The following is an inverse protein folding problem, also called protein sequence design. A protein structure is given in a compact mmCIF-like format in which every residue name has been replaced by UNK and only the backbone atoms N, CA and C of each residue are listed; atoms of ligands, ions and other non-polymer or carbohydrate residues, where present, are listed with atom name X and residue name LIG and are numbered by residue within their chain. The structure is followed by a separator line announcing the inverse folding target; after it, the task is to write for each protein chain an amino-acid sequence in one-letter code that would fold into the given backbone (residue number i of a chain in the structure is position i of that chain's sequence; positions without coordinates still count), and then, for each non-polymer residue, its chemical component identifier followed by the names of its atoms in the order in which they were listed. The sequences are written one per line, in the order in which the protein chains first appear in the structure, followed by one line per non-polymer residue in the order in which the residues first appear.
data_IF_633450332664
#
_entry.id   IF_633450332664
#
_cell.length_a   1.000
_cell.length_b   1.000
_cell.length_c   1.000
_cell.angle_alpha   90.00
_cell.angle_beta   90.00
_cell.angle_gamma   90.00
#
_symmetry.space_group_name_H-M   'P 1'
#
loop_
_entity.id
_entity.type
_entity.pdbx_description
1 polymer ?
#
# COMPACT_ATOMS: atom_id res chain seq x y z
N UNK A 1 17.55 -16.83 7.19
CA UNK A 1 17.29 -15.48 6.36
C UNK A 1 16.25 -14.27 6.13
N UNK A 2 15.34 -14.69 5.18
CA UNK A 2 13.94 -13.99 5.67
C UNK A 2 13.26 -13.75 6.50
N UNK A 3 12.73 -14.51 7.20
CA UNK A 3 12.38 -14.85 8.24
C UNK A 3 13.17 -13.87 9.74
N UNK A 4 14.13 -13.65 9.43
CA UNK A 4 15.33 -12.42 10.54
C UNK A 4 15.05 -11.51 10.47
N UNK A 5 15.26 -10.72 8.88
CA UNK A 5 14.99 -9.36 8.28
C UNK A 5 13.32 -9.08 8.87
N UNK A 6 12.59 -9.93 8.54
CA UNK A 6 11.24 -9.34 8.98
C UNK A 6 11.09 -9.34 10.80
N UNK A 7 11.67 -10.32 11.29
CA UNK A 7 11.37 -9.77 12.43
C UNK A 7 12.82 -8.35 13.04
N UNK A 8 13.50 -8.09 12.34
CA UNK A 8 14.07 -6.68 12.29
C UNK A 8 12.84 -5.65 12.01
N UNK A 9 12.28 -5.75 11.33
CA UNK A 9 11.40 -4.84 10.40
C UNK A 9 10.81 -4.59 11.73
N UNK A 10 10.28 -5.36 12.00
CA UNK A 10 8.93 -5.13 12.96
C UNK A 10 9.20 -4.97 14.39
N UNK A 11 10.87 -4.98 14.97
CA UNK A 11 11.49 -4.28 15.98
C UNK A 11 11.50 -3.04 16.00
N UNK A 12 11.48 -3.09 14.18
CA UNK A 12 12.32 -1.19 13.97
C UNK A 12 10.64 -0.45 14.20
N UNK A 13 9.67 -1.33 13.08
CA UNK A 13 8.51 -0.29 13.37
C UNK A 13 8.01 -0.27 14.74
N UNK A 14 8.56 -1.46 15.83
CA UNK A 14 7.81 -0.75 16.92
C UNK A 14 8.57 -0.17 17.83
N UNK A 15 9.64 0.31 17.90
CA UNK A 15 10.47 1.06 18.65
C UNK A 15 10.75 2.88 18.00
N UNK A 16 10.58 2.50 16.50
CA UNK A 16 10.36 3.94 15.90
C UNK A 16 9.25 4.53 16.29
N UNK A 17 7.98 3.47 16.14
CA UNK A 17 6.25 4.01 16.42
C UNK A 17 6.34 4.58 17.90
N UNK A 18 7.11 3.86 18.52
CA UNK A 18 7.25 4.05 19.78
C UNK A 18 7.43 5.00 20.73
N UNK A 19 9.36 5.43 19.97
CA UNK A 19 10.07 6.74 20.18
C UNK A 19 8.70 7.74 19.88
N UNK A 20 8.72 7.63 18.45
CA UNK A 20 7.69 8.80 17.65
C UNK A 20 6.39 9.48 18.84
N UNK A 21 5.92 8.31 18.94
CA UNK A 21 4.64 8.50 20.35
C UNK A 21 5.21 9.24 21.51
N UNK A 22 6.17 8.81 22.24
CA UNK A 22 6.95 9.32 23.36
C UNK A 22 7.21 10.85 23.17
N UNK A 23 8.02 11.41 21.85
CA UNK A 23 8.08 12.62 21.54
C UNK A 23 7.30 13.73 21.01
N UNK A 24 6.60 13.01 20.77
CA UNK A 24 5.10 13.86 20.43
C UNK A 24 3.47 13.58 21.38
N UNK A 25 4.13 13.27 22.58
CA UNK A 25 3.00 12.68 23.36
C UNK A 25 2.31 14.03 23.79
N UNK A 26 2.64 15.67 23.77
CA UNK A 26 2.38 16.64 24.41
C UNK A 26 1.86 17.27 23.40
N UNK A 27 1.93 16.76 22.16
CA UNK A 27 1.26 17.67 20.85
C UNK A 27 -0.10 16.67 20.60
N UNK A 28 -1.33 17.08 21.06
CA UNK A 28 -2.78 16.59 20.62
C UNK A 28 -2.97 15.63 19.62
N UNK A 29 -3.03 16.85 18.44
CA UNK A 29 -2.79 16.47 17.32
C UNK A 29 -1.80 15.25 16.92
N UNK A 30 -0.47 15.29 16.79
CA UNK A 30 0.46 14.46 16.72
C UNK A 30 0.42 13.20 17.90
N UNK A 31 -0.25 13.49 18.47
CA UNK A 31 -0.66 12.18 19.58
C UNK A 31 -1.59 11.29 19.23
N UNK A 32 -2.74 12.17 18.31
CA UNK A 32 -3.75 11.76 17.99
C UNK A 32 -3.03 10.52 16.59
N UNK A 33 -2.39 11.44 15.78
CA UNK A 33 -2.44 10.85 14.54
C UNK A 33 -1.57 9.32 14.62
N UNK A 34 -0.66 9.46 15.75
CA UNK A 34 0.10 8.48 16.05
C UNK A 34 -0.77 7.16 17.03
N UNK A 35 -1.33 6.96 17.40
CA UNK A 35 -2.36 6.10 18.03
C UNK A 35 -3.19 5.80 17.12
N UNK A 36 -3.46 6.26 15.67
CA UNK A 36 -4.69 6.26 14.86
C UNK A 36 -2.98 5.13 13.67
N UNK A 37 -1.97 5.62 14.19
CA UNK A 37 -0.92 4.83 13.42
C UNK A 37 -1.09 3.24 14.10
N UNK A 38 -1.17 3.55 15.38
CA UNK A 38 -1.14 2.01 15.80
C UNK A 38 -1.83 1.59 15.47
N UNK A 39 -3.70 1.49 15.52
CA UNK A 39 -4.29 0.94 15.27
C UNK A 39 -4.46 0.41 13.95
N UNK A 40 -3.61 0.92 13.06
CA UNK A 40 -3.29 0.82 11.82
C UNK A 40 -1.97 -0.28 11.53
N UNK A 41 -1.02 -0.40 12.82
CA UNK A 41 -0.38 -1.24 13.05
C UNK A 41 -0.88 -2.84 13.29
N UNK A 42 -1.61 -2.48 14.41
CA UNK A 42 -2.57 -3.89 14.98
C UNK A 42 -3.82 -4.21 14.31
N UNK A 43 -4.35 -3.74 13.64
CA UNK A 43 -5.31 -4.75 12.36
C UNK A 43 -4.63 -4.61 11.02
N UNK A 44 -3.65 -3.56 10.45
CA UNK A 44 -3.34 -4.12 9.45
C UNK A 44 -2.47 -4.86 8.97
N UNK A 45 -1.15 -4.56 9.65
CA UNK A 45 -0.15 -4.82 9.70
C UNK A 45 0.17 -6.28 10.86
N UNK A 46 -0.24 -6.64 11.91
CA UNK A 46 -0.38 -7.39 13.03
C UNK A 46 -1.64 -8.38 12.72
N UNK A 47 -2.39 -8.04 12.79
CA UNK A 47 -3.77 -8.84 12.69
C UNK A 47 -4.26 -9.41 11.19
N UNK A 48 -4.12 -8.35 9.96
CA UNK A 48 -4.04 -9.00 8.86
C UNK A 48 -2.63 -9.64 8.06
N UNK A 49 -1.94 -9.46 8.49
CA UNK A 49 -0.43 -10.29 8.13
C UNK A 49 -0.55 -11.29 8.86
N UNK A 50 -1.46 -11.54 9.93
CA UNK A 50 -1.69 -12.61 10.36
C UNK A 50 -2.30 -13.35 10.16
N UNK A 51 -3.02 -13.18 9.59
CA UNK A 51 -4.46 -14.01 8.85
C UNK A 51 -4.12 -14.24 7.65
N UNK A 52 -3.41 -13.29 6.78
CA UNK A 52 -2.70 -13.80 5.13
C UNK A 52 -1.37 -14.87 5.59
N UNK A 53 -1.04 -14.67 6.17
CA UNK A 53 -0.11 -15.93 6.80
C UNK A 53 -0.56 -17.01 6.67
N UNK A 54 -1.35 -17.38 7.85
CA UNK A 54 -2.35 -18.42 8.48
C UNK A 54 -2.89 -18.81 7.58
N UNK A 55 -3.64 -18.60 6.61
CA UNK A 55 -4.28 -18.74 5.82
C UNK A 55 -4.17 -18.76 4.33
N UNK A 56 -2.93 -18.24 4.12
CA UNK A 56 -2.73 -18.67 2.77
C UNK A 56 -2.71 -19.19 1.76
N UNK A 57 -2.52 -20.96 2.25
CA UNK A 57 -3.00 -21.96 1.25
C UNK A 57 -4.39 -22.17 0.92
N UNK A 58 -5.35 -21.93 1.83
CA UNK A 58 -6.91 -21.04 1.70
C UNK A 58 -7.09 -20.29 0.89
N UNK A 59 -6.99 -19.44 0.79
CA UNK A 59 -7.04 -18.31 0.18
C UNK A 59 -6.26 -18.84 -1.53
N UNK A 60 -5.10 -18.94 -1.44
CA UNK A 60 -4.50 -19.82 -2.82
C UNK A 60 -5.65 -20.67 -3.25
N UNK A 61 -6.37 -21.48 -2.52
CA UNK A 61 -7.02 -23.10 -3.31
C UNK A 61 -8.50 -22.04 -3.56
N UNK A 62 -8.69 -20.89 -3.09
CA UNK A 62 -10.33 -20.07 -3.65
C UNK A 62 -9.79 -19.57 -4.33
N UNK A 63 -8.62 -19.01 -5.18
CA UNK A 63 -7.70 -18.01 -5.89
C UNK A 63 -7.85 -18.58 -6.95
N UNK A 64 -7.49 -20.53 -7.41
CA UNK A 64 -7.48 -20.82 -8.25
C UNK A 64 -8.74 -21.67 -8.64
N UNK A 65 -9.80 -21.64 -7.69
CA UNK A 65 -10.97 -22.08 -7.49
C UNK A 65 -11.78 -20.99 -8.93
N UNK A 66 -11.51 -19.64 -8.46
CA UNK A 66 -12.20 -18.59 -9.29
C UNK A 66 -12.11 -18.75 -11.06
N UNK A 67 -12.44 -18.55 -12.16
CA UNK A 67 -12.18 -18.22 -13.25
C UNK A 67 -11.99 -17.71 -14.07
N UNK A 68 -10.87 -17.33 -15.01
CA UNK A 68 -10.54 -16.36 -15.47
C UNK A 68 -8.77 -16.35 -15.13
N UNK A 69 -8.77 -15.17 -16.27
CA UNK A 69 -6.62 -15.00 -16.11
C UNK A 69 -6.19 -14.50 -14.81
N UNK A 70 -4.84 -15.39 -14.36
CA UNK A 70 -4.52 -15.08 -13.30
C UNK A 70 -4.57 -13.56 -12.94
N UNK A 71 -3.65 -13.14 -14.17
CA UNK A 71 -3.46 -11.97 -14.35
C UNK A 71 -4.52 -10.30 -14.03
N UNK A 72 -5.72 -10.70 -14.26
CA UNK A 72 -6.98 -10.29 -13.69
C UNK A 72 -7.22 -10.54 -12.43
N UNK A 73 -7.17 -11.50 -11.79
CA UNK A 73 -7.21 -12.07 -10.91
C UNK A 73 -6.47 -12.03 -9.27
N UNK A 74 -5.07 -11.32 -10.07
CA UNK A 74 -4.09 -10.93 -9.23
C UNK A 74 -4.20 -9.50 -9.06
N UNK A 75 -4.41 -8.62 -10.14
CA UNK A 75 -4.88 -7.41 -9.94
C UNK A 75 -6.20 -6.80 -9.22
N UNK A 76 -7.37 -7.69 -9.44
CA UNK A 76 -8.68 -7.45 -8.81
C UNK A 76 -8.38 -7.52 -7.16
N UNK A 77 -7.29 -8.88 -6.77
CA UNK A 77 -7.20 -9.03 -5.66
C UNK A 77 -6.28 -7.84 -4.66
N UNK A 78 -5.27 -7.26 -5.74
CA UNK A 78 -4.67 -6.55 -4.98
C UNK A 78 -5.58 -5.39 -4.67
N UNK A 79 -6.58 -5.01 -5.54
CA UNK A 79 -7.46 -3.90 -5.50
C UNK A 79 -8.40 -4.26 -4.38
N UNK A 80 -8.79 -4.94 -3.96
CA UNK A 80 -9.98 -5.53 -2.75
C UNK A 80 -8.82 -5.67 -1.34
N UNK A 81 -7.30 -5.94 -1.73
CA UNK A 81 -6.44 -5.66 -0.67
C UNK A 81 -6.81 -4.16 -0.32
N UNK A 82 -6.26 -3.48 -1.23
CA UNK A 82 -6.18 -1.55 -0.68
C UNK A 82 -7.20 -1.13 -0.40
N UNK A 83 -8.40 -1.73 -1.08
CA UNK A 83 -9.84 -1.13 -0.51
C UNK A 83 -9.79 -1.55 1.23
N UNK A 84 -9.86 -2.52 1.45
CA UNK A 84 -9.78 -3.00 2.97
C UNK A 84 -8.84 -2.31 3.77
N UNK A 85 -7.81 -2.45 2.94
CA UNK A 85 -6.30 -1.21 4.04
C UNK A 85 -7.00 0.18 4.39
N UNK A 86 -7.81 0.48 3.19
CA UNK A 86 -8.06 2.06 3.42
C UNK A 86 -9.15 2.66 4.02
N UNK A 87 -10.41 1.36 3.80
CA UNK A 87 -11.45 1.33 4.76
C UNK A 87 -10.64 1.10 6.35
N UNK A 88 -9.87 0.18 6.61
CA UNK A 88 -9.24 0.46 7.98
C UNK A 88 -8.70 1.72 8.65
N UNK A 89 -7.76 2.35 7.40
CA UNK A 89 -7.02 3.48 7.77
C UNK A 89 -8.40 4.72 7.26
N UNK A 90 -9.24 4.98 6.43
CA UNK A 90 -10.10 5.48 6.95
C UNK A 90 -11.30 5.99 8.11
N UNK A 91 -11.50 4.33 8.33
CA UNK A 91 -11.87 4.47 10.01
C UNK A 91 -11.45 4.93 11.00
N UNK A 92 -9.91 4.52 11.11
CA UNK A 92 -9.02 5.02 12.03
C UNK A 92 -9.03 6.67 11.95
N UNK A 93 -9.05 7.01 11.01
CA UNK A 93 -9.06 8.99 10.68
C UNK A 93 -10.22 9.04 11.12
N UNK A 94 -11.82 8.56 10.77
CA UNK A 94 -12.53 8.59 11.81
C UNK A 94 -12.66 8.93 13.55
N UNK A 95 -12.11 7.82 13.89
CA UNK A 95 -12.20 8.08 15.38
C UNK A 95 -11.12 8.43 16.24
N UNK A 96 -10.47 10.16 15.51
CA UNK A 96 -9.88 10.77 15.76
C UNK A 96 -10.11 11.39 17.13
N UNK A 97 -11.81 11.75 17.52
CA UNK A 97 -12.25 12.10 18.79
C UNK A 97 -11.72 11.06 19.77
N UNK A 98 -11.92 9.41 19.51
CA UNK A 98 -11.35 8.51 20.60
C UNK A 98 -10.00 8.96 21.28
N UNK A 99 -8.96 9.35 20.06
CA UNK A 99 -7.66 9.85 20.36
C UNK A 99 -7.46 10.80 21.06
N UNK A 100 -8.64 11.90 21.16
CA UNK A 100 -8.36 12.97 21.72
C UNK A 100 -8.17 14.43 20.70
N UNK A 101 -8.28 14.32 19.59
CA UNK A 101 -8.55 15.10 18.61
C UNK A 101 -9.72 15.55 17.93
N UNK A 102 -10.47 16.94 17.44
CA UNK A 102 -11.75 17.00 16.84
C UNK A 102 -11.46 16.37 15.05
N UNK A 103 -12.80 15.56 14.65
CA UNK A 103 -13.03 15.36 13.42
C UNK A 103 -12.11 16.00 12.19
N UNK A 104 -11.01 15.82 11.77
CA UNK A 104 -10.74 16.79 10.32
C UNK A 104 -9.67 17.32 10.80
N UNK A 105 -9.20 17.24 12.45
CA UNK A 105 -7.63 17.59 12.87
C UNK A 105 -6.44 17.08 12.50
N UNK A 106 -6.80 15.62 13.02
CA UNK A 106 -5.79 14.57 13.12
C UNK A 106 -5.82 13.50 11.51
N UNK A 107 -5.15 13.01 10.53
CA UNK A 107 -5.15 12.63 9.67
C UNK A 107 -3.99 11.45 9.59
N UNK A 108 -4.78 10.51 9.06
CA UNK A 108 -3.74 9.51 8.51
C UNK A 108 -4.32 8.81 7.02
N UNK A 109 -4.99 9.46 6.78
CA UNK A 109 -5.70 9.30 5.15
C UNK A 109 -5.77 10.85 4.66
N UNK A 110 -6.20 10.76 3.33
CA UNK A 110 -5.85 12.02 2.57
C UNK A 110 -7.47 12.78 3.23
N UNK A 111 -8.40 11.90 3.29
CA UNK A 111 -9.86 12.36 3.56
C UNK A 111 -10.41 11.31 5.12
N UNK A 112 -11.82 12.24 5.81
CA UNK A 112 -12.53 10.81 6.56
C UNK A 112 -13.53 10.15 5.52
N UNK A 113 -13.58 10.79 4.39
CA UNK A 113 -14.42 9.97 3.31
C UNK A 113 -13.88 9.15 2.34
N UNK A 114 -14.27 7.83 2.54
CA UNK A 114 -13.81 6.66 2.07
C UNK A 114 -13.79 6.68 0.61
N UNK A 115 -14.41 7.27 0.49
CA UNK A 115 -15.27 7.42 -1.38
C UNK A 115 -13.88 8.26 -2.29
N UNK A 116 -13.78 9.37 -1.33
CA UNK A 116 -12.96 10.46 -1.44
C UNK A 116 -11.40 9.95 -1.53
N UNK A 117 -11.49 9.02 -0.29
CA UNK A 117 -9.90 8.53 -0.25
C UNK A 117 -9.42 7.49 -1.53
N UNK A 118 -10.40 6.38 -1.94
CA UNK A 118 -10.46 5.55 -3.09
C UNK A 118 -10.13 6.07 -4.34
N UNK A 119 -10.76 6.93 -4.59
CA UNK A 119 -11.36 7.78 -6.34
C UNK A 119 -10.34 8.80 -6.29
N UNK A 120 -9.46 9.39 -5.50
CA UNK A 120 -9.19 10.64 -5.15
C UNK A 120 -7.74 10.60 -4.57
N UNK A 121 -7.78 9.89 -3.86
CA UNK A 121 -6.13 9.78 -3.32
C UNK A 121 -5.22 8.36 -3.35
N UNK A 122 -5.72 7.48 -2.69
CA UNK A 122 -4.69 6.35 -2.91
C UNK A 122 -4.87 5.06 -3.82
N UNK A 123 -6.29 4.55 -3.55
CA UNK A 123 -5.85 3.08 -4.55
C UNK A 123 -6.06 3.53 -6.11
N UNK A 124 -6.86 4.72 -6.22
CA UNK A 124 -6.66 4.86 -7.94
C UNK A 124 -5.22 5.55 -8.20
N UNK A 125 -4.30 5.95 -7.10
CA UNK A 125 -2.60 6.00 -7.41
C UNK A 125 -1.89 4.70 -7.27
N UNK A 126 -2.53 3.21 -6.84
CA UNK A 126 -2.25 2.03 -6.59
C UNK A 126 -2.46 1.05 -7.78
N UNK A 127 -3.50 1.53 -8.67
CA UNK A 127 -3.53 0.73 -9.77
C UNK A 127 -2.83 0.89 -11.02
N UNK A 128 -1.97 1.67 -11.35
CA UNK A 128 -0.81 1.86 -12.25
C UNK A 128 0.27 0.79 -11.38
N UNK A 129 0.19 0.91 -10.12
CA UNK A 129 1.30 -0.02 -9.31
C UNK A 129 1.07 -1.71 -9.84
N UNK A 130 -0.18 -2.20 -9.40
CA UNK A 130 -0.41 -3.08 -9.67
C UNK A 130 -0.66 -4.17 -11.20
N UNK A 131 -1.03 -2.64 -11.97
CA UNK A 131 -0.64 -3.34 -13.41
C UNK A 131 0.79 -3.33 -13.86
N UNK A 132 1.71 -2.48 -13.13
CA UNK A 132 3.14 -2.63 -13.19
C UNK A 132 3.67 -4.13 -12.77
N UNK A 133 3.04 -4.36 -11.71
CA UNK A 133 3.51 -5.81 -11.23
C UNK A 133 2.85 -6.50 -11.92
N UNK A 134 1.37 -7.01 -12.49
CA UNK A 134 0.84 -7.56 -13.09
C UNK A 134 1.99 -7.61 -14.73
N UNK A 135 2.75 -7.13 -15.30
CA UNK A 135 3.41 -6.70 -16.16
C UNK A 135 5.07 -7.31 -15.90
N UNK A 136 4.88 -7.22 -14.54
CA UNK A 136 6.75 -7.72 -14.12
C UNK A 136 6.62 -9.31 -13.88
N UNK A 137 5.56 -10.00 -13.06
CA UNK A 137 5.20 -11.25 -12.43
C UNK A 137 4.58 -11.85 -13.79
N UNK A 138 4.57 -11.36 -15.22
CA UNK A 138 3.97 -12.15 -16.03
C UNK A 138 5.53 -12.55 -16.86
N UNK A 139 6.53 -11.57 -16.91
CA UNK A 139 7.88 -11.67 -17.26
C UNK A 139 8.85 -12.46 -16.76
N UNK A 140 8.90 -12.56 -14.83
CA UNK A 140 9.62 -12.92 -14.06
C UNK A 140 8.92 -13.08 -13.45
N UNK A 141 9.65 -14.17 -12.76
CA UNK A 141 9.27 -15.26 -11.43
C UNK A 141 9.72 -14.76 -10.16
N UNK A 142 9.53 -13.53 -9.76
CA UNK A 142 9.66 -12.77 -8.41
C UNK A 142 8.65 -13.72 -7.24
N UNK A 143 8.96 -14.28 -6.03
CA UNK A 143 8.47 -14.63 -4.91
C UNK A 143 7.88 -13.80 -4.46
N UNK A 144 6.70 -14.62 -3.71
CA UNK A 144 5.73 -13.63 -2.88
C UNK A 144 6.54 -12.55 -1.83
N UNK A 145 7.48 -13.12 -1.55
CA UNK A 145 8.35 -12.42 -0.57
C UNK A 145 8.80 -11.28 -0.91
N UNK A 146 9.52 -11.42 -2.49
CA UNK A 146 10.21 -10.54 -2.81
C UNK A 146 9.32 -9.34 -3.18
N UNK A 147 8.21 -9.93 -3.53
CA UNK A 147 7.11 -8.97 -3.87
C UNK A 147 6.75 -7.85 -2.60
N UNK A 148 6.56 -8.52 -1.54
CA UNK A 148 6.49 -7.52 -0.57
C UNK A 148 7.39 -7.10 -0.30
N UNK A 149 8.76 -7.27 -0.12
CA UNK A 149 9.83 -6.41 0.03
C UNK A 149 9.87 -5.34 -1.07
N UNK A 150 9.87 -5.33 -1.99
CA UNK A 150 9.93 -4.61 -3.43
C UNK A 150 8.81 -3.68 -3.71
N UNK A 151 7.66 -4.16 -3.34
CA UNK A 151 6.59 -3.50 -3.51
C UNK A 151 6.54 -2.62 -1.79
N UNK A 152 6.50 -2.98 -0.94
CA UNK A 152 7.24 -2.38 -0.12
C UNK A 152 7.88 -0.90 0.39
N UNK A 153 8.97 -1.11 -0.02
CA UNK A 153 10.16 -0.12 -0.35
C UNK A 153 9.78 0.66 -1.27
N UNK A 154 8.81 0.52 -2.64
CA UNK A 154 8.09 1.43 -3.90
C UNK A 154 7.27 2.43 -2.47
N UNK A 155 6.51 1.76 -2.27
CA UNK A 155 5.75 2.52 -1.47
C UNK A 155 6.32 3.64 -0.15
N UNK A 156 6.86 3.17 0.44
CA UNK A 156 7.93 3.66 1.25
C UNK A 156 8.57 5.01 0.56
N UNK A 157 9.19 4.56 -0.29
CA UNK A 157 9.54 5.82 -1.32
C UNK A 157 8.77 7.07 -1.75
N UNK A 158 7.56 6.45 -2.01
CA UNK A 158 6.21 7.04 -2.40
C UNK A 158 6.11 8.02 -1.03
N UNK A 159 5.71 7.55 -0.25
CA UNK A 159 5.47 8.13 0.82
C UNK A 159 6.45 8.96 1.59
N UNK A 160 8.14 8.73 1.46
CA UNK A 160 8.47 9.54 1.71
C UNK A 160 9.29 10.75 0.91
N UNK A 161 8.64 10.29 -0.52
CA UNK A 161 8.25 12.17 -1.30
C UNK A 161 7.36 12.75 -1.01
N UNK A 162 6.21 12.29 -0.17
CA UNK A 162 4.97 13.05 -0.58
C UNK A 162 4.67 13.46 1.34
N UNK A 163 5.70 12.82 2.15
CA UNK A 163 5.09 13.33 3.55
C UNK A 163 6.65 13.96 4.19
N UNK A 164 7.65 13.31 4.21
CA UNK A 164 9.05 13.52 4.28
C UNK A 164 9.19 12.88 5.83
N UNK A 165 9.02 11.73 5.80
CA UNK A 165 9.21 11.06 6.93
C UNK A 165 9.48 9.43 6.63
N UNK A 166 10.84 9.34 6.74
CA UNK A 166 11.67 8.45 6.38
C UNK A 166 11.92 7.21 7.43
N UNK A 167 11.97 8.09 8.84
CA UNK A 167 11.81 7.14 10.01
C UNK A 167 10.88 6.16 10.21
N UNK A 168 9.71 6.44 9.77
CA UNK A 168 8.19 4.88 9.52
C UNK A 168 8.58 4.14 8.40
N UNK A 169 9.59 3.79 8.15
CA UNK A 169 9.93 2.92 6.67
C UNK A 169 9.25 1.61 7.18
N UNK A 170 9.54 1.40 8.41
CA UNK A 170 8.72 -0.12 8.70
C UNK A 170 7.84 0.04 8.50
N UNK A 171 6.70 0.56 8.94
CA UNK A 171 4.90 0.63 8.83
C UNK A 171 4.96 0.23 7.18
N UNK A 172 5.71 1.32 6.32
CA UNK A 172 5.10 1.53 5.25
C UNK A 172 5.29 0.48 4.22
N UNK A 173 6.64 -0.18 4.44
CA UNK A 173 7.15 -1.36 3.88
C UNK A 173 6.16 -2.13 4.23
N UNK A 174 5.44 -3.25 5.44
CA UNK A 174 4.56 -3.73 6.08
C UNK A 174 3.11 -3.33 4.95
N UNK A 175 2.48 -2.22 5.38
CA UNK A 175 1.59 -1.71 4.73
C UNK A 175 1.65 -1.96 3.20
N UNK A 176 2.16 -1.50 2.43
CA UNK A 176 1.99 -1.84 1.24
C UNK A 176 2.39 -3.41 1.04
N UNK A 177 3.70 -3.93 1.19
CA UNK A 177 4.60 -5.15 1.61
C UNK A 177 3.21 -6.50 1.24
N UNK A 178 1.82 -5.99 2.56
CA UNK A 178 1.10 -6.85 2.49
C UNK A 178 -0.18 -6.91 1.52
N UNK A 179 -0.23 -5.71 0.40
CA UNK A 179 -1.40 -5.36 0.00
C UNK A 179 -0.68 -6.56 -1.18
N UNK A 180 0.26 -6.56 -1.45
CA UNK A 180 0.51 -7.61 -2.89
C UNK A 180 0.87 -9.11 -2.30
N UNK A 181 1.72 -9.29 -0.97
CA UNK A 181 2.19 -10.43 -0.50
C UNK A 181 1.15 -11.73 -0.95
N UNK A 182 -0.06 -11.68 -0.52
CA UNK A 182 -0.65 -12.49 -1.02
C UNK A 182 -1.39 -12.83 -2.38
N UNK A 183 -2.13 -12.22 -2.79
CA UNK A 183 -2.10 -12.21 -4.13
C UNK A 183 -0.92 -12.67 -5.12
N UNK A 184 0.11 -12.41 -4.47
CA UNK A 184 1.82 -13.24 -5.07
C UNK A 184 1.62 -14.39 -5.23
N UNK A 185 1.37 -14.78 -3.47
CA UNK A 185 1.74 -16.26 -3.49
C UNK A 185 0.76 -17.13 -4.41
N UNK A 186 -0.77 -16.32 -4.87
CA UNK A 186 -1.99 -17.32 -5.14
C UNK A 186 -1.42 -17.51 -6.81
N UNK A 187 -0.18 -17.19 -7.33
CA UNK A 187 -0.12 -16.91 -8.74
C UNK A 187 -0.20 -18.24 -8.96
N UNK A 188 0.13 -19.32 -10.50
CA UNK A 188 0.50 -20.18 -10.90
C UNK A 188 1.78 -20.20 -10.77
N UNK A 189 2.28 -21.35 -10.52
CA UNK A 189 4.21 -20.93 -11.04
C UNK A 189 4.49 -21.63 -12.36
N UNK A 190 3.48 -22.42 -12.88
CA UNK A 190 3.87 -22.87 -14.70
C UNK A 190 3.40 -21.73 -15.57
N UNK A 191 3.96 -20.23 -15.47
CA UNK A 191 3.25 -19.03 -15.98
C UNK A 191 4.25 -19.29 -17.30
N UNK A 192 5.90 -19.87 -17.44
CA UNK A 192 6.67 -19.05 -18.38
C UNK A 192 6.92 -18.07 -18.03
N UNK A 193 7.21 -17.67 -16.76
CA UNK A 193 8.26 -16.52 -16.18
C UNK A 193 9.63 -16.93 -16.21
N UNK A 194 10.91 -16.17 -16.68
CA UNK A 194 11.89 -16.06 -16.47
C UNK A 194 12.23 -16.33 -14.99
N UNK A 195 13.41 -16.80 -14.98
CA UNK A 195 13.99 -16.52 -13.73
C UNK A 195 14.78 -15.02 -13.09
N UNK A 196 14.14 -14.75 -11.81
CA UNK A 196 14.29 -13.47 -11.62
C UNK A 196 16.11 -13.24 -11.50
N UNK A 197 17.10 -12.18 -11.82
CA UNK A 197 18.74 -11.86 -11.40
C UNK A 197 18.05 -10.70 -11.05
N UNK A 198 19.09 -10.04 -10.24
CA UNK A 198 19.59 -8.87 -10.04
C UNK A 198 19.67 -7.66 -10.17
N UNK A 199 19.92 -8.06 -11.73
CA UNK A 199 19.80 -6.47 -12.76
C UNK A 199 18.37 -6.29 -12.95
N UNK A 200 16.94 -7.03 -12.93
CA UNK A 200 15.52 -7.00 -13.04
C UNK A 200 15.33 -5.86 -12.22
N UNK A 201 16.12 -5.87 -10.37
CA UNK A 201 15.19 -5.28 -9.43
C UNK A 201 15.09 -3.80 -9.65
N UNK A 202 16.51 -3.26 -10.44
CA UNK A 202 15.83 -1.58 -10.78
C UNK A 202 14.47 -1.62 -11.31
N UNK A 203 13.71 -2.39 -12.26
CA UNK A 203 12.64 -2.54 -13.08
C UNK A 203 11.92 -2.59 -11.98
N UNK A 204 11.94 -3.02 -10.94
CA UNK A 204 10.47 -2.74 -9.95
C UNK A 204 10.19 -1.40 -9.14
N UNK A 205 11.05 -0.94 -9.17
CA UNK A 205 10.51 0.73 -9.19
C UNK A 205 10.55 1.27 -10.13
N UNK A 206 11.51 1.59 -11.66
CA UNK A 206 11.16 2.04 -12.74
C UNK A 206 10.07 2.05 -13.53
N UNK A 207 9.08 0.51 -12.83
CA UNK A 207 7.74 0.17 -14.18
C UNK A 207 6.54 0.73 -13.19
N UNK A 208 6.94 0.66 -11.62
CA UNK A 208 5.40 1.11 -11.26
C UNK A 208 5.62 2.97 -11.55
N UNK A 209 6.55 3.48 -11.76
CA UNK A 209 6.41 5.38 -11.55
C UNK A 209 6.24 5.28 -13.06
N UNK A 210 6.76 4.23 -14.17
CA UNK A 210 6.44 4.47 -15.40
C UNK A 210 4.84 4.92 -15.80
N UNK A 211 3.89 3.22 -15.32
CA UNK A 211 2.89 3.59 -15.25
C UNK A 211 2.07 4.07 -14.90
N UNK A 212 2.91 5.05 -13.46
CA UNK A 212 2.00 5.98 -13.00
C UNK A 212 1.97 7.34 -13.82
N UNK A 213 3.12 7.43 -14.05
CA UNK A 213 3.27 8.56 -15.74
C UNK A 213 2.27 8.63 -16.76
N UNK A 214 2.49 7.06 -17.27
CA UNK A 214 1.44 7.28 -18.22
C UNK A 214 -0.16 7.80 -17.44
N UNK A 215 -0.48 7.07 -16.46
CA UNK A 215 -2.08 7.39 -16.05
C UNK A 215 -2.17 9.03 -16.07
N UNK A 216 -1.32 9.57 -15.62
CA UNK A 216 -0.92 10.91 -15.49
C UNK A 216 -0.82 12.21 -16.87
N UNK A 217 -0.47 11.06 -18.08
CA UNK A 217 -0.34 11.96 -19.39
C UNK A 217 -1.89 11.03 -19.89
N UNK A 218 -2.38 9.92 -19.52
CA UNK A 218 -3.37 10.01 -20.17
C UNK A 218 -4.51 10.62 -19.28
N UNK A 219 -4.70 10.87 -18.52
CA UNK A 219 -5.90 11.55 -17.74
C UNK A 219 -5.64 13.53 -18.45
N UNK A 220 -4.31 13.47 -18.20
CA UNK A 220 -4.61 15.40 -19.08
C UNK A 220 -4.63 15.59 -20.06
N UNK A 221 -4.65 14.30 -21.26
CA UNK A 221 -5.24 14.51 -22.33
C UNK A 221 -6.42 14.47 -22.22
N UNK A 222 -7.01 13.30 -21.53
CA UNK A 222 -8.68 13.19 -21.16
C UNK A 222 -9.26 14.93 -20.56
N UNK A 223 -8.84 15.72 -19.89
CA UNK A 223 -8.95 16.69 -19.54
C UNK A 223 -8.77 17.83 -20.10
N UNK A 224 -8.51 17.56 -21.61
CA UNK A 224 -7.91 18.38 -23.32
C UNK A 224 -8.97 18.39 -23.90
N UNK A 225 -9.76 16.80 -23.05
CA UNK A 225 -11.38 16.62 -24.46
C UNK A 225 -12.69 16.66 -23.83
N UNK A 226 -12.52 17.81 -22.53
CA UNK A 226 -13.66 18.20 -22.59
C UNK A 226 -14.78 17.28 -21.63
N UNK A 227 -14.42 16.12 -21.47
CA UNK A 227 -15.22 15.21 -20.32
C UNK A 227 -15.28 15.84 -19.31
N UNK A 228 -15.98 15.33 -17.95
CA UNK A 228 -16.40 16.28 -16.49
C UNK A 228 -15.06 15.62 -15.89
N UNK A 229 -14.54 15.80 -14.97
CA UNK A 229 -13.07 16.16 -14.50
C UNK A 229 -12.89 15.33 -12.99
N UNK A 230 -12.34 14.38 -12.89
CA UNK A 230 -12.22 13.03 -12.01
C UNK A 230 -11.17 15.33 -11.01
N UNK A 231 -11.66 15.05 -9.42
CA UNK A 231 -11.27 16.23 -9.10
C UNK A 231 -9.58 16.07 -8.77
N UNK A 232 -9.49 17.50 -8.96
CA UNK A 232 -7.65 17.77 -8.76
C UNK A 232 -7.12 17.41 -8.26
N UNK A 233 -6.25 16.47 -8.69
CA UNK A 233 -4.89 15.81 -8.03
C UNK A 233 -4.15 17.15 -7.75
N UNK A 234 -3.63 17.21 -7.26
CA UNK A 234 -2.35 18.03 -7.09
C UNK A 234 -2.01 19.41 -6.64
N UNK A 235 -3.60 20.01 -6.26
CA UNK A 235 -3.88 21.31 -5.76
C UNK A 235 -4.00 21.16 -4.12
N UNK A 236 -4.48 20.44 -3.91
CA UNK A 236 -5.10 20.45 -2.19
C UNK A 236 -3.26 19.85 -1.24
N UNK A 237 -2.84 19.17 -1.68
CA UNK A 237 -1.41 18.45 -1.34
C UNK A 237 -0.35 19.87 -1.45
N UNK A 238 -0.71 20.34 -1.73
CA UNK A 238 0.47 21.72 -1.74
C UNK A 238 0.09 23.10 -0.47
N UNK A 239 -0.78 23.05 0.11
CA UNK A 239 -1.60 23.64 0.98
C UNK A 239 -2.22 23.35 2.73
N UNK A 240 -1.84 22.16 3.22
CA UNK A 240 -1.67 21.67 3.87
C UNK A 240 -0.71 21.55 4.59
#
# INVERSE_FOLDING_TARGET
MQRFFIKILAGWLILSSFVITLLNFNNEIGRARLFMAWGLILIWVVLGGYIMYKYKDTFKSIFEKIPGKWTIKFFLFCVVLALIEEAVATLLTNMAPVFGAQIGEAYITASTNFLQVVLHHSVIIFLPFFIAWVWLLKRYDFSANQAFWFFGITGTLAEAVSFGNIAEFGLWIFVYGLMIYLPTYCIPKDRGAKPVRIWHYPLVIVAPIFFLLCLFVLASLWKGIGLPTIPNFGTDLINR
#
